data_IF_725962033254
#
_entry.id   IF_725962033254
#
_cell.length_a   1.000
_cell.length_b   1.000
_cell.length_c   1.000
_cell.angle_alpha   90.00
_cell.angle_beta   90.00
_cell.angle_gamma   90.00
#
_symmetry.space_group_name_H-M   'P 1'
#
loop_
_entity.id
_entity.type
_entity.pdbx_description
1 polymer ?
#
# COMPACT_ATOMS: atom_id res chain seq x y z
N UNK A 1 33.09 -8.34 40.16
CA UNK A 1 31.74 -8.56 40.03
C UNK A 1 31.63 -7.72 38.38
N UNK A 2 31.30 -8.72 37.47
CA UNK A 2 31.26 -8.01 35.94
C UNK A 2 29.83 -7.84 35.59
N UNK A 3 29.21 -6.52 35.50
CA UNK A 3 27.78 -6.28 34.97
C UNK A 3 28.37 -6.41 33.57
N UNK A 4 27.30 -7.51 33.27
CA UNK A 4 27.24 -7.46 31.53
C UNK A 4 25.85 -7.26 31.32
N UNK A 5 25.71 -5.84 30.80
CA UNK A 5 24.80 -5.16 30.42
C UNK A 5 24.50 -5.73 28.96
N UNK A 6 23.14 -6.24 29.23
CA UNK A 6 22.49 -6.71 27.97
C UNK A 6 22.03 -5.26 27.35
N UNK A 7 22.58 -5.42 26.52
CA UNK A 7 22.30 -3.99 24.82
C UNK A 7 21.01 -4.94 24.57
N UNK A 8 19.72 -4.80 25.04
CA UNK A 8 18.87 -5.37 24.08
C UNK A 8 18.50 -4.73 22.64
N UNK A 9 19.30 -5.24 22.14
CA UNK A 9 18.91 -4.71 20.60
C UNK A 9 17.49 -4.64 20.26
N UNK A 10 16.87 -3.78 20.31
CA UNK A 10 15.44 -3.40 19.84
C UNK A 10 15.04 -4.45 18.75
N UNK A 11 14.50 -5.27 18.09
CA UNK A 11 14.54 -5.81 16.91
C UNK A 11 13.65 -4.72 16.05
N UNK A 12 13.62 -4.19 14.62
CA UNK A 12 13.14 -3.30 13.84
C UNK A 12 12.08 -3.67 13.38
N UNK A 13 10.78 -3.42 14.16
CA UNK A 13 9.60 -3.54 13.41
C UNK A 13 9.73 -3.33 11.89
N UNK A 14 9.33 -4.21 10.74
CA UNK A 14 9.03 -4.10 9.74
C UNK A 14 7.82 -3.89 8.81
N UNK A 15 7.35 -2.86 8.54
CA UNK A 15 6.30 -2.77 7.30
C UNK A 15 6.36 -3.13 5.73
N UNK A 16 5.00 -3.78 5.90
CA UNK A 16 4.93 -3.98 3.71
C UNK A 16 5.01 -2.49 3.49
N UNK A 17 5.28 -2.31 1.98
CA UNK A 17 5.87 -1.09 1.13
C UNK A 17 4.46 -0.25 0.99
N UNK A 18 2.74 -0.82 1.08
CA UNK A 18 1.87 -0.24 1.02
C UNK A 18 1.53 0.70 2.22
N UNK A 19 1.48 -0.35 3.56
CA UNK A 19 1.68 0.47 4.88
C UNK A 19 2.87 1.63 4.71
N UNK A 20 2.96 2.70 4.62
CA UNK A 20 3.84 4.03 4.34
C UNK A 20 3.47 5.14 3.91
N UNK A 21 3.73 6.48 4.23
CA UNK A 21 3.49 7.68 4.09
C UNK A 21 2.67 8.14 2.82
N UNK A 22 1.52 8.76 3.12
CA UNK A 22 0.74 9.28 1.75
C UNK A 22 -0.69 8.06 1.27
N UNK A 23 -0.42 7.02 2.01
CA UNK A 23 -1.19 5.78 2.06
C UNK A 23 -2.99 6.15 1.83
N UNK A 24 -3.81 5.51 1.49
CA UNK A 24 -4.88 5.58 1.19
C UNK A 24 -5.57 3.87 2.35
N UNK A 25 -6.37 4.86 3.06
CA UNK A 25 -7.12 3.41 3.99
C UNK A 25 -8.37 2.98 3.10
N UNK A 26 -9.11 2.12 3.60
CA UNK A 26 -10.64 1.67 2.77
C UNK A 26 -11.65 2.57 3.92
N UNK A 27 -12.39 3.21 3.70
CA UNK A 27 -13.50 3.39 4.44
C UNK A 27 -14.15 2.73 4.65
N UNK A 28 -15.11 2.99 5.55
CA UNK A 28 -16.51 1.69 6.35
C UNK A 28 -16.20 0.47 6.13
N UNK A 29 -14.64 0.04 6.52
CA UNK A 29 -14.42 -1.17 6.30
C UNK A 29 -13.66 -1.23 7.61
N UNK A 30 -13.40 -2.11 8.70
CA UNK A 30 -11.80 -2.45 9.53
C UNK A 30 -11.03 -2.21 8.69
N UNK A 31 -9.98 -1.80 9.43
CA UNK A 31 -8.72 -1.23 9.05
C UNK A 31 -8.12 -2.51 9.48
N UNK A 32 -7.01 -3.44 8.23
CA UNK A 32 -6.01 -4.18 8.62
C UNK A 32 -4.83 -3.25 8.61
N UNK A 33 -3.89 -3.26 9.71
CA UNK A 33 -2.47 -3.20 9.88
C UNK A 33 -1.27 -4.48 10.09
N UNK A 34 -0.52 -4.31 9.62
CA UNK A 34 0.12 -5.70 9.44
C UNK A 34 1.57 -5.58 9.39
N UNK A 35 2.40 -6.36 9.69
CA UNK A 35 4.32 -6.05 9.07
C UNK A 35 4.70 -7.63 10.26
N UNK A 36 6.00 -7.39 10.16
CA UNK A 36 6.82 -8.28 10.73
C UNK A 36 7.51 -7.67 11.48
N UNK A 37 7.93 -8.42 12.88
CA UNK A 37 8.88 -8.12 13.95
C UNK A 37 9.43 -9.33 14.85
N UNK A 38 10.77 -9.49 15.79
CA UNK A 38 10.66 -10.64 16.17
C UNK A 38 9.96 -11.52 16.98
N UNK A 39 9.94 -12.39 17.03
CA UNK A 39 8.93 -13.22 17.55
C UNK A 39 8.74 -13.21 18.80
N UNK A 40 7.53 -12.85 19.16
CA UNK A 40 6.86 -12.17 21.05
C UNK A 40 7.09 -11.04 20.81
N UNK A 41 7.56 -10.26 20.27
CA UNK A 41 7.81 -9.08 20.37
C UNK A 41 6.40 -8.16 20.18
N UNK A 42 6.00 -7.35 21.29
CA UNK A 42 5.18 -6.59 21.66
C UNK A 42 5.13 -4.95 20.60
N UNK A 43 3.44 -5.25 19.72
CA UNK A 43 3.50 -3.95 18.99
C UNK A 43 2.14 -2.67 19.23
N UNK A 44 2.60 -1.82 19.16
CA UNK A 44 1.51 -0.70 19.72
C UNK A 44 0.88 -0.11 18.07
N UNK A 45 0.36 0.12 18.22
CA UNK A 45 -0.32 0.98 17.01
C UNK A 45 -1.09 2.26 17.81
N UNK A 46 -0.71 3.16 18.03
CA UNK A 46 -1.69 4.45 17.53
C UNK A 46 -2.19 5.32 16.25
N UNK A 47 -3.03 5.71 16.09
CA UNK A 47 -4.02 6.26 14.89
C UNK A 47 -4.68 7.63 15.69
N UNK A 48 -4.45 8.73 15.04
CA UNK A 48 -4.59 10.35 14.96
C UNK A 48 -5.01 10.94 13.95
N UNK A 49 -5.82 12.17 14.13
CA UNK A 49 -5.68 13.29 12.77
C UNK A 49 -4.56 14.31 13.31
N UNK A 50 -4.37 14.32 14.51
CA UNK A 50 -3.11 15.32 14.75
C UNK A 50 -1.67 14.43 14.46
N UNK A 51 -0.56 15.69 14.37
CA UNK A 51 0.95 14.71 14.27
C UNK A 51 1.27 14.31 15.55
N UNK A 52 1.88 13.61 15.99
CA UNK A 52 2.56 12.70 17.26
C UNK A 52 3.48 14.08 17.83
N UNK A 53 3.11 14.76 18.62
CA UNK A 53 4.34 15.34 19.67
C UNK A 53 5.38 14.84 20.06
N UNK A 54 6.75 15.51 19.30
CA UNK A 54 8.08 15.27 19.93
C UNK A 54 8.08 15.30 21.40
N UNK A 55 7.84 15.86 22.00
CA UNK A 55 7.24 15.37 23.24
C UNK A 55 6.21 14.97 24.21
N UNK A 56 6.88 14.30 25.47
CA UNK A 56 6.13 13.91 26.06
C UNK A 56 5.25 14.53 26.59
N UNK A 57 3.90 15.20 26.87
CA UNK A 57 3.60 16.06 27.24
C UNK A 57 2.02 14.71 27.20
N UNK A 58 1.21 14.81 28.47
CA UNK A 58 0.12 13.80 28.63
C UNK A 58 -0.72 13.89 28.20
N UNK A 59 -0.80 14.49 26.75
CA UNK A 59 -2.28 14.20 25.70
C UNK A 59 -2.48 13.07 26.43
N UNK A 60 -3.71 12.72 26.82
CA UNK A 60 -4.93 11.13 26.91
C UNK A 60 -4.55 10.53 25.28
N UNK A 61 -3.56 9.81 24.92
CA UNK A 61 -3.87 9.43 23.77
C UNK A 61 -5.18 7.69 23.77
N UNK A 62 -6.35 8.52 23.49
CA UNK A 62 -7.49 7.48 23.15
C UNK A 62 -6.84 6.17 21.99
N UNK A 63 -6.82 4.93 22.08
CA UNK A 63 -6.99 4.26 21.07
C UNK A 63 -5.70 3.96 20.73
N UNK A 64 -4.56 3.52 21.78
CA UNK A 64 -3.87 2.05 21.72
C UNK A 64 -3.84 0.73 21.37
N UNK A 65 -3.66 0.09 20.25
CA UNK A 65 -4.17 -0.64 19.84
C UNK A 65 -2.92 -1.81 19.90
N UNK A 66 -3.11 -3.08 20.15
CA UNK A 66 -1.72 -4.04 20.69
C UNK A 66 -1.88 -5.26 19.85
N UNK A 67 -0.78 -5.80 19.79
CA UNK A 67 -0.37 -7.40 19.42
C UNK A 67 0.81 -7.59 19.64
N UNK A 68 0.80 -9.35 19.26
CA UNK A 68 2.17 -9.67 19.86
C UNK A 68 2.28 -10.84 18.62
N UNK A 69 3.54 -10.71 17.90
CA UNK A 69 4.74 -11.25 16.93
C UNK A 69 4.34 -12.40 17.04
N UNK A 70 3.77 -13.50 16.46
CA UNK A 70 3.80 -14.68 16.30
C UNK A 70 5.40 -15.58 16.30
N UNK A 71 5.71 -16.56 16.23
CA UNK A 71 6.58 -17.49 16.06
C UNK A 71 7.28 -17.30 14.66
N UNK A 72 6.65 -16.71 13.40
CA UNK A 72 7.00 -16.70 12.57
C UNK A 72 7.16 -15.29 12.12
N UNK A 73 7.15 -14.67 13.32
CA UNK A 73 7.64 -13.07 13.68
C UNK A 73 6.87 -12.24 12.21
N UNK A 74 5.10 -12.82 12.46
CA UNK A 74 3.68 -11.79 11.43
C UNK A 74 3.40 -11.31 12.61
N UNK A 75 2.42 -10.48 12.55
CA UNK A 75 1.88 -9.53 13.43
C UNK A 75 0.65 -8.80 12.63
N UNK A 76 -0.58 -8.46 13.07
CA UNK A 76 -1.64 -7.53 12.62
C UNK A 76 -2.62 -7.11 13.64
N UNK A 77 -3.05 -5.68 13.57
CA UNK A 77 -3.80 -5.31 14.38
C UNK A 77 -4.98 -4.82 13.28
N UNK A 78 -6.27 -5.17 13.87
CA UNK A 78 -7.47 -4.59 13.37
C UNK A 78 -7.90 -3.09 13.86
N UNK A 79 -8.02 -1.65 13.13
CA UNK A 79 -8.90 -1.07 13.64
C UNK A 79 -10.11 -0.87 13.14
N UNK A 80 -10.99 -0.17 14.12
CA UNK A 80 -12.21 0.11 13.68
C UNK A 80 -12.45 0.77 12.30
N UNK A 81 -13.27 0.47 11.50
CA UNK A 81 -14.18 1.38 10.60
C UNK A 81 -14.19 2.96 10.64
N UNK A 82 -13.67 3.69 9.72
CA UNK A 82 -13.34 5.21 9.75
C UNK A 82 -14.63 5.64 8.65
N UNK A 83 -14.85 6.93 9.12
CA UNK A 83 -15.56 8.10 7.69
C UNK A 83 -14.38 7.99 6.71
N UNK A 84 -14.19 8.70 5.87
CA UNK A 84 -13.93 9.49 4.61
C UNK A 84 -13.58 10.63 5.33
N UNK A 85 -11.46 10.76 5.28
CA UNK A 85 -11.12 11.78 5.83
C UNK A 85 -9.65 12.00 5.80
N UNK A 86 -9.02 12.97 6.96
CA UNK A 86 -7.58 12.94 6.79
C UNK A 86 -6.98 14.28 6.65
N UNK A 87 -5.66 14.61 6.82
CA UNK A 87 -4.88 13.65 6.96
C UNK A 87 -4.81 13.11 8.32
N UNK A 88 -4.06 11.79 8.31
CA UNK A 88 -4.24 11.40 9.73
C UNK A 88 -2.60 11.11 10.17
N UNK A 89 -2.34 10.14 11.07
CA UNK A 89 -0.91 9.87 11.32
C UNK A 89 -1.26 8.91 12.36
N UNK A 90 0.11 7.70 12.08
CA UNK A 90 -0.09 6.10 12.69
C UNK A 90 1.50 5.91 12.69
N UNK A 91 1.29 5.72 14.51
CA UNK A 91 2.48 5.16 14.80
C UNK A 91 2.48 4.09 15.56
N UNK A 92 3.69 3.28 14.63
CA UNK A 92 3.84 1.84 14.97
C UNK A 92 4.88 1.56 15.77
N UNK A 93 5.34 1.07 17.33
CA UNK A 93 6.03 1.66 18.37
C UNK A 93 6.75 2.70 17.70
N UNK A 94 7.97 2.82 17.28
CA UNK A 94 8.93 3.89 16.97
C UNK A 94 8.74 4.34 15.50
N UNK A 95 8.18 3.65 14.42
CA UNK A 95 7.53 3.91 12.91
C UNK A 95 6.39 4.92 12.95
N UNK A 96 6.60 6.19 12.72
CA UNK A 96 5.64 6.97 12.40
C UNK A 96 5.09 7.25 10.78
N UNK A 97 4.21 7.03 10.53
CA UNK A 97 3.52 7.15 8.89
C UNK A 97 2.71 8.34 8.65
N UNK A 98 2.95 8.98 7.96
CA UNK A 98 2.04 10.75 8.08
C UNK A 98 1.26 10.08 6.93
N UNK A 99 0.35 11.28 6.75
CA UNK A 99 -0.12 12.20 5.55
C UNK A 99 -1.36 10.72 5.12
N UNK A 100 -1.88 9.99 6.00
CA UNK A 100 -2.68 9.08 5.66
C UNK A 100 -3.87 9.50 5.51
N UNK A 101 -4.55 9.38 4.26
CA UNK A 101 -5.91 9.70 3.94
C UNK A 101 -6.88 8.19 4.45
N UNK A 102 -8.30 8.42 4.82
CA UNK A 102 -9.63 7.28 4.74
C UNK A 102 -10.12 7.95 3.38
N UNK A 103 -10.59 6.47 2.67
CA UNK A 103 -11.37 6.84 1.46
C UNK A 103 -11.75 5.70 0.37
N UNK A 104 -11.88 5.85 -0.65
CA UNK A 104 -11.87 4.63 -1.37
C UNK A 104 -11.10 4.23 -2.03
N UNK A 105 -10.07 2.67 -1.99
CA UNK A 105 -8.93 2.00 -2.14
C UNK A 105 -9.55 1.20 -3.51
N UNK A 106 -9.09 1.59 -4.90
CA UNK A 106 -8.96 0.81 -5.96
C UNK A 106 -8.15 -0.40 -5.95
N UNK A 107 -7.90 -1.25 -6.71
CA UNK A 107 -7.02 -2.50 -7.01
C UNK A 107 -7.28 -1.95 -8.94
N UNK A 108 -6.08 -1.50 -9.34
CA UNK A 108 -5.98 -1.53 -10.78
C UNK A 108 -5.10 -2.38 -11.46
N UNK A 109 -5.91 -3.84 -12.02
CA UNK A 109 -5.06 -5.00 -12.47
C UNK A 109 -5.34 -4.75 -13.75
N UNK A 110 -4.48 -5.91 -14.63
CA UNK A 110 -4.52 -5.89 -15.73
C UNK A 110 -2.82 -5.62 -16.63
N UNK A 111 -3.17 -5.70 -17.86
CA UNK A 111 -1.98 -5.57 -19.06
C UNK A 111 -2.22 -4.16 -19.37
N UNK A 112 -1.50 -4.16 -20.74
CA UNK A 112 -1.08 -2.93 -21.32
C UNK A 112 -1.95 -1.65 -21.03
N UNK A 113 -3.62 -2.34 -21.56
CA UNK A 113 -4.96 -0.89 -21.00
C UNK A 113 -4.64 -0.18 -19.96
N UNK A 114 -4.25 -1.05 -18.94
CA UNK A 114 -4.45 -0.74 -17.34
C UNK A 114 -3.10 -0.16 -17.28
N UNK A 115 -1.83 -0.79 -17.97
CA UNK A 115 -1.05 -0.13 -17.65
C UNK A 115 -0.46 1.40 -17.82
N UNK A 116 -0.92 1.39 -19.23
CA UNK A 116 -0.78 2.96 -20.18
C UNK A 116 -0.73 3.95 -19.25
N UNK A 117 0.29 4.84 -19.55
CA UNK A 117 0.60 5.72 -18.37
C UNK A 117 0.22 7.07 -19.47
N UNK A 118 -0.18 7.88 -18.20
CA UNK A 118 -0.86 9.36 -19.09
C UNK A 118 0.02 10.27 -20.32
N UNK A 119 1.44 9.83 -19.53
CA UNK A 119 2.42 10.36 -20.82
C UNK A 119 2.23 9.75 -22.43
N UNK A 120 2.01 8.86 -22.29
CA UNK A 120 1.36 8.18 -23.76
C UNK A 120 0.14 8.51 -24.26
N UNK A 121 -0.70 9.46 -23.69
CA UNK A 121 -1.69 10.11 -24.11
C UNK A 121 -2.22 11.65 -23.90
N UNK A 122 -0.77 12.23 -23.89
CA UNK A 122 -0.55 13.45 -23.57
C UNK A 122 -1.55 14.50 -25.33
N UNK A 123 -1.14 14.35 -26.12
CA UNK A 123 -1.92 14.47 -27.07
C UNK A 123 -3.11 14.50 -27.36
N UNK A 124 -3.71 13.70 -26.69
CA UNK A 124 -5.36 13.32 -27.12
C UNK A 124 -6.23 14.66 -25.47
N UNK A 125 -5.41 14.54 -24.37
CA UNK A 125 -6.16 14.96 -23.43
C UNK A 125 -4.93 15.88 -22.48
N UNK A 126 -4.30 16.85 -23.42
CA UNK A 126 -3.32 17.82 -22.85
C UNK A 126 -4.18 18.76 -22.13
N UNK A 127 -5.20 19.40 -22.28
CA UNK A 127 -6.09 20.05 -21.69
C UNK A 127 -6.96 19.59 -20.48
N UNK A 128 -7.12 18.29 -20.30
CA UNK A 128 -7.64 18.17 -19.50
C UNK A 128 -6.83 17.41 -18.17
N UNK A 129 -5.56 17.35 -18.54
CA UNK A 129 -4.08 17.03 -18.00
C UNK A 129 -3.45 18.01 -17.60
N UNK A 130 -3.51 19.49 -17.68
CA UNK A 130 -3.00 20.46 -17.81
C UNK A 130 -3.47 21.14 -16.31
N UNK A 131 -2.64 21.50 -15.50
CA UNK A 131 -2.95 22.45 -14.05
C UNK A 131 -4.08 21.49 -13.33
N UNK A 132 -4.55 20.01 -13.51
CA UNK A 132 -5.20 19.24 -12.69
C UNK A 132 -3.88 19.00 -11.54
N UNK A 133 -4.53 19.12 -10.09
CA UNK A 133 -3.68 18.81 -8.98
C UNK A 133 -4.56 18.27 -8.14
N UNK A 134 -4.72 17.30 -7.70
CA UNK A 134 -5.85 16.77 -6.18
C UNK A 134 -4.89 15.94 -5.56
N UNK A 135 -4.23 16.30 -4.15
CA UNK A 135 -3.90 15.43 -3.06
C UNK A 135 -4.47 14.57 -2.61
N UNK A 136 -5.65 14.49 -2.61
CA UNK A 136 -6.81 13.49 -2.40
C UNK A 136 -7.16 12.46 -3.11
N UNK A 137 -6.44 12.13 -4.37
CA UNK A 137 -6.59 11.68 -5.51
C UNK A 137 -4.95 10.61 -4.97
N UNK A 138 -4.49 9.32 -4.55
CA UNK A 138 -3.35 8.95 -4.99
C UNK A 138 -3.24 7.37 -5.33
N UNK A 139 -1.83 7.21 -5.85
CA UNK A 139 -1.51 6.18 -6.44
C UNK A 139 0.05 5.50 -5.84
N UNK A 140 -0.02 4.24 -5.76
CA UNK A 140 0.81 3.16 -5.08
C UNK A 140 1.56 2.22 -7.08
N UNK A 141 2.48 2.40 -7.42
CA UNK A 141 2.58 1.37 -8.28
C UNK A 141 3.40 0.23 -7.80
N UNK A 142 2.66 -1.11 -8.18
CA UNK A 142 3.23 -2.06 -7.98
C UNK A 142 4.68 -2.59 -8.47
N UNK A 143 5.86 -2.68 -8.26
CA UNK A 143 7.36 -2.86 -9.18
C UNK A 143 6.76 -4.19 -9.86
N UNK A 144 7.39 -4.34 -11.11
CA UNK A 144 7.50 -5.37 -11.46
C UNK A 144 8.68 -6.39 -10.77
N UNK A 145 8.35 -7.47 -11.11
CA UNK A 145 9.23 -8.67 -10.55
C UNK A 145 8.67 -10.17 -10.52
N UNK A 146 9.61 -11.01 -11.36
CA UNK A 146 9.63 -12.02 -11.61
C UNK A 146 10.30 -12.92 -10.72
N UNK A 147 9.25 -13.59 -10.48
CA UNK A 147 9.40 -14.80 -9.63
C UNK A 147 8.59 -16.19 -9.91
N UNK A 148 9.14 -17.04 -10.24
CA UNK A 148 8.52 -18.35 -10.29
C UNK A 148 8.27 -19.62 -9.33
N UNK A 149 8.71 -18.92 -8.46
CA UNK A 149 9.28 -20.01 -7.37
C UNK A 149 8.13 -20.36 -5.97
N UNK A 150 7.90 -18.77 -5.46
CA UNK A 150 6.58 -18.70 -4.33
C UNK A 150 5.90 -17.90 -4.71
N UNK A 151 4.73 -17.40 -4.13
CA UNK A 151 4.43 -16.19 -3.81
C UNK A 151 4.65 -14.92 -3.14
N UNK A 152 4.83 -14.07 -3.55
CA UNK A 152 6.10 -12.55 -2.50
C UNK A 152 5.00 -12.75 -1.58
N UNK A 153 5.02 -12.56 -0.19
CA UNK A 153 4.71 -11.75 0.83
C UNK A 153 4.52 -10.32 0.84
N UNK A 154 5.83 -9.51 0.21
CA UNK A 154 5.81 -8.09 0.20
C UNK A 154 6.26 -8.05 -1.21
N UNK A 155 6.27 -6.43 -1.95
CA UNK A 155 6.88 -5.74 -2.77
C UNK A 155 7.92 -5.58 -2.70
N UNK A 156 8.91 -5.24 -3.60
CA UNK A 156 9.73 -4.32 -3.41
C UNK A 156 9.30 -2.84 -3.09
N UNK A 157 10.03 -1.86 -2.37
CA UNK A 157 10.34 -0.62 -2.55
C UNK A 157 9.56 0.65 -3.06
N UNK A 158 8.25 1.16 -3.09
CA UNK A 158 7.86 1.92 -3.50
C UNK A 158 7.06 3.03 -2.70
N UNK A 159 6.03 3.86 -3.61
CA UNK A 159 5.59 5.01 -2.22
C UNK A 159 4.68 5.46 -2.90
N UNK A 160 3.38 5.86 -2.10
CA UNK A 160 2.22 6.58 -2.46
C UNK A 160 2.78 7.80 -3.17
N UNK A 161 1.95 8.48 -3.94
CA UNK A 161 2.47 9.75 -4.91
C UNK A 161 0.79 9.79 -5.26
N UNK A 162 0.68 11.49 -4.32
CA UNK A 162 -0.22 12.10 -4.65
C UNK A 162 -0.67 12.49 -5.99
N UNK A 163 -1.52 13.16 -7.01
CA UNK A 163 -1.97 13.18 -7.95
C UNK A 163 -1.57 14.89 -8.07
N UNK A 164 -0.40 15.33 -8.51
CA UNK A 164 0.12 16.65 -9.02
C UNK A 164 1.00 16.73 -10.25
N UNK A 165 1.28 17.94 -10.87
CA UNK A 165 2.23 17.85 -12.10
C UNK A 165 2.89 17.21 -12.39
N UNK A 166 3.78 17.34 -11.26
CA UNK A 166 5.20 16.63 -11.18
C UNK A 166 5.21 15.13 -11.45
N UNK A 167 3.63 14.22 -11.08
CA UNK A 167 4.18 12.67 -10.84
C UNK A 167 3.00 12.27 -11.96
N UNK A 168 1.70 13.39 -12.41
CA UNK A 168 0.46 13.02 -13.06
C UNK A 168 0.80 11.96 -14.32
N UNK A 169 2.50 12.23 -15.25
CA UNK A 169 2.60 11.61 -15.94
C UNK A 169 2.98 10.16 -15.69
N UNK A 170 2.95 9.36 -14.77
CA UNK A 170 3.51 8.26 -14.30
C UNK A 170 1.78 7.25 -13.74
N UNK A 171 0.79 8.21 -13.87
CA UNK A 171 -0.62 7.39 -13.66
C UNK A 171 -0.92 6.71 -14.96
N UNK A 172 -1.65 5.29 -14.22
CA UNK A 172 -2.41 4.90 -15.35
C UNK A 172 -3.45 5.69 -16.15
N UNK A 173 -3.41 5.73 -16.81
CA UNK A 173 -4.21 6.83 -17.95
C UNK A 173 -5.85 6.28 -17.28
N UNK A 174 -6.17 4.99 -17.80
CA UNK A 174 -7.01 4.46 -17.39
C UNK A 174 -7.43 4.92 -15.80
N UNK A 175 -7.04 4.62 -14.81
CA UNK A 175 -7.53 4.45 -13.65
C UNK A 175 -7.20 6.13 -13.02
N UNK A 176 -6.62 7.12 -13.88
CA UNK A 176 -6.53 8.61 -13.63
C UNK A 176 -7.70 8.88 -14.09
N UNK A 177 -8.41 8.63 -15.44
CA UNK A 177 -9.67 9.35 -15.37
C UNK A 177 -10.83 8.54 -14.65
N UNK A 178 -10.41 7.31 -14.06
CA UNK A 178 -11.44 6.75 -13.26
C UNK A 178 -11.67 7.59 -12.18
N UNK A 179 -10.46 7.76 -11.01
CA UNK A 179 -10.39 8.51 -10.11
C UNK A 179 -10.84 10.16 -9.87
N UNK A 180 -10.15 10.42 -11.18
CA UNK A 180 -11.06 11.69 -10.98
C UNK A 180 -12.37 12.10 -11.40
N UNK A 181 -13.11 10.88 -11.94
CA UNK A 181 -14.73 11.28 -12.17
C UNK A 181 -15.28 10.63 -10.84
N UNK A 182 -14.65 9.58 -10.28
CA UNK A 182 -15.09 9.15 -8.89
C UNK A 182 -15.05 10.30 -7.92
N UNK A 183 -13.89 11.38 -7.77
CA UNK A 183 -13.55 11.99 -6.71
C UNK A 183 -14.54 12.84 -6.89
N UNK A 184 -14.53 13.92 -8.23
CA UNK A 184 -15.21 15.57 -9.21
C UNK A 184 -16.77 14.40 -8.02
N UNK A 185 -17.22 13.30 -8.61
CA UNK A 185 -18.51 13.08 -7.79
C UNK A 185 -19.28 13.08 -6.77
N UNK A 186 -17.99 13.04 -5.76
CA UNK A 186 -18.17 12.00 -4.22
C UNK A 186 -17.32 12.51 -3.22
N UNK A 187 -16.34 13.19 -4.09
CA UNK A 187 -15.31 14.10 -2.92
C UNK A 187 -14.56 13.87 -1.75
N UNK A 188 -14.81 12.08 -2.33
CA UNK A 188 -14.10 11.01 -1.45
C UNK A 188 -12.61 10.94 -2.22
N UNK A 189 -11.19 10.91 -0.54
CA UNK A 189 -10.61 10.09 -1.54
C UNK A 189 -9.88 9.40 -2.06
N UNK A 190 -9.09 9.33 -2.93
CA UNK A 190 -9.40 7.58 -4.16
C UNK A 190 -7.98 7.66 -3.75
N UNK A 191 -7.94 6.41 -3.54
CA UNK A 191 -6.45 5.85 -3.79
C UNK A 191 -6.05 4.17 -4.58
N UNK A 192 -5.40 4.55 -5.38
CA UNK A 192 -5.37 4.05 -6.33
C UNK A 192 -3.59 2.59 -6.03
N UNK A 193 -4.04 1.46 -6.25
CA UNK A 193 -2.68 0.62 -6.03
C UNK A 193 -2.85 -0.21 -7.95
N UNK A 194 -1.95 -0.09 -7.92
CA UNK A 194 -1.61 0.07 -9.64
C UNK A 194 -0.89 -1.50 -9.79
N UNK A 195 -1.15 -2.32 -10.33
CA UNK A 195 -0.70 -3.85 -10.11
C UNK A 195 -1.48 -3.72 -11.77
N UNK A 196 -0.48 -3.55 -12.65
CA UNK A 196 -0.24 -3.81 -13.91
C UNK A 196 0.95 -3.76 -14.41
N UNK A 197 0.59 -4.95 -16.00
CA UNK A 197 1.97 -5.46 -16.51
C UNK A 197 1.61 -5.79 -17.55
N UNK A 198 1.83 -4.76 -19.22
CA UNK A 198 1.82 -5.21 -20.11
C UNK A 198 2.68 -6.02 -21.14
N UNK A 199 1.89 -7.26 -21.63
CA UNK A 199 2.45 -7.86 -22.59
C UNK A 199 1.97 -9.25 -21.70
N UNK A 200 1.58 -9.34 -20.61
CA UNK A 200 1.24 -10.42 -19.87
C UNK A 200 0.39 -11.29 -20.41
N UNK A 201 0.56 -12.51 -20.66
CA UNK A 201 -0.78 -13.45 -21.13
C UNK A 201 -1.52 -13.66 -20.16
N UNK A 202 -2.98 -14.19 -20.21
CA UNK A 202 -4.50 -13.92 -19.19
C UNK A 202 -3.49 -15.28 -18.11
N UNK A 203 -2.64 -15.86 -18.52
CA UNK A 203 -2.22 -17.15 -17.52
C UNK A 203 -1.65 -16.59 -17.00
N UNK A 204 -0.86 -15.58 -16.58
CA UNK A 204 0.27 -14.88 -15.65
C UNK A 204 -0.82 -14.39 -14.73
N UNK A 205 -2.12 -14.28 -14.89
CA UNK A 205 -3.16 -13.68 -13.70
C UNK A 205 -3.78 -14.66 -12.98
N UNK A 206 -3.93 -15.92 -13.35
CA UNK A 206 -4.23 -16.83 -12.39
C UNK A 206 -3.07 -17.64 -11.80
N UNK A 207 -4.20 -17.79 -10.40
CA UNK A 207 -3.46 -18.53 -9.35
C UNK A 207 -3.01 -20.51 -9.53
N UNK A 208 -1.45 -20.62 -9.39
CA UNK A 208 -1.14 -21.81 -9.68
C UNK A 208 -2.32 -22.93 -9.48
N UNK A 209 -2.97 -22.76 -8.55
CA UNK A 209 -4.30 -23.58 -8.06
C UNK A 209 -5.57 -23.59 -9.09
N UNK A 210 -5.75 -22.22 -9.99
CA UNK A 210 -6.40 -22.18 -10.87
C UNK A 210 -6.17 -22.64 -12.31
N UNK A 211 -4.64 -22.86 -12.72
CA UNK A 211 -3.82 -23.24 -13.61
C UNK A 211 -3.91 -24.91 -13.79
N UNK A 212 -4.22 -25.76 -12.16
CA UNK A 212 -4.11 -26.78 -12.38
C UNK A 212 -4.88 -28.05 -12.84
N UNK A 213 -5.72 -27.22 -13.44
CA UNK A 213 -6.80 -27.78 -14.47
C UNK A 213 -6.56 -27.71 -15.62
N UNK A 214 -5.11 -26.71 -16.04
CA UNK A 214 -4.49 -26.47 -17.34
C UNK A 214 -3.15 -27.01 -17.29
N UNK A 215 -2.57 -28.60 -17.58
CA UNK A 215 -2.02 -28.81 -17.72
C UNK A 215 -0.35 -28.40 -18.26
N UNK A 216 -0.97 -27.97 -19.62
CA UNK A 216 0.22 -27.05 -20.48
C UNK A 216 0.48 -26.13 -19.71
N UNK A 217 0.46 -25.30 -19.47
CA UNK A 217 0.27 -24.13 -18.56
C UNK A 217 1.36 -23.98 -17.67
N UNK A 218 0.89 -25.43 -17.06
CA UNK A 218 1.71 -25.48 -15.57
C UNK A 218 3.18 -26.19 -15.88
N UNK A 219 3.49 -26.75 -17.21
CA UNK A 219 4.45 -27.17 -17.42
C UNK A 219 5.17 -26.46 -18.13
N UNK A 220 4.03 -25.44 -19.05
CA UNK A 220 5.41 -24.37 -19.52
C UNK A 220 5.89 -23.31 -18.02
N UNK A 221 5.63 -23.06 -17.07
CA UNK A 221 5.70 -22.00 -15.65
C UNK A 221 7.16 -23.16 -15.20
N UNK A 222 7.10 -24.83 -15.10
CA UNK A 222 8.48 -25.39 -14.80
C UNK A 222 9.58 -25.24 -15.31
N UNK A 223 9.35 -24.87 -16.67
CA UNK A 223 10.55 -24.69 -17.81
C UNK A 223 11.48 -23.36 -16.72
N UNK A 224 10.79 -22.09 -16.57
CA UNK A 224 11.50 -20.90 -15.44
C UNK A 224 11.75 -21.07 -14.56
N UNK A 225 11.29 -22.78 -13.24
CA UNK A 225 12.04 -22.52 -12.07
C UNK A 225 13.57 -23.09 -12.11
N UNK A 226 14.24 -23.52 -13.09
CA UNK A 226 15.18 -23.99 -13.47
C UNK A 226 16.41 -22.61 -13.86
#
# INVERSE_FOLDING_TARGET
LCLCGTVMVRAKVKLPALISDGMVLQREQTIKVWGAADAGESIQVRFTKDTFPTSTTNKKLKDIYTATANADGQWSITLPSMKAGGPYSMLINDIEIRNILVGDVWLCSGQSNMELPISRVTDMFADEIAGYNNEKIRHIIIPKVYNFHAPQEDMPQTSWKALTQDNVMDFSALAYFFAKAMYEKTNIPIGIINASWGGTPIEAWVSEEGLRQFPLYINDKRQYED
#
